data_IF_324553842819
#
_entry.id   IF_324553842819
#
_cell.length_a   1.000
_cell.length_b   1.000
_cell.length_c   1.000
_cell.angle_alpha   90.00
_cell.angle_beta   90.00
_cell.angle_gamma   90.00
#
_symmetry.space_group_name_H-M   'P 1'
#
loop_
_entity.id
_entity.type
_entity.pdbx_description
1 polymer ?
#
# COMPACT_ATOMS: atom_id res chain seq x y z
N UNK A 1 12.68 11.43 -4.23
CA UNK A 1 13.95 11.24 -3.30
C UNK A 1 14.70 10.47 -2.53
N UNK A 2 15.79 10.57 -1.94
CA UNK A 2 16.84 9.66 -1.46
C UNK A 2 16.08 8.19 -0.99
N UNK A 3 17.11 7.11 -1.44
CA UNK A 3 16.72 5.76 -1.08
C UNK A 3 16.45 5.69 0.07
N UNK A 4 17.45 6.26 1.09
CA UNK A 4 17.50 6.38 2.24
C UNK A 4 16.03 6.64 3.43
N UNK A 5 15.83 8.05 2.75
CA UNK A 5 14.81 8.42 2.60
C UNK A 5 13.22 8.05 2.78
N UNK A 6 13.46 7.21 1.64
CA UNK A 6 12.05 6.14 1.24
C UNK A 6 11.94 5.16 2.44
N UNK A 7 13.40 4.20 2.81
CA UNK A 7 12.99 3.39 3.48
C UNK A 7 12.97 4.08 5.06
N UNK A 8 13.56 5.02 5.45
CA UNK A 8 13.11 5.78 6.83
C UNK A 8 11.55 5.46 6.89
N UNK A 9 11.02 6.19 5.83
CA UNK A 9 9.18 6.24 5.50
C UNK A 9 8.41 5.16 6.00
N UNK A 10 8.77 3.97 5.06
CA UNK A 10 8.40 2.97 4.97
C UNK A 10 8.52 2.06 6.22
N UNK A 11 9.61 2.54 7.01
CA UNK A 11 9.42 1.77 8.42
C UNK A 11 8.92 2.28 9.71
N UNK A 12 8.70 4.07 9.64
CA UNK A 12 8.15 4.65 10.27
C UNK A 12 6.23 4.46 10.22
N UNK A 13 5.91 4.16 9.24
CA UNK A 13 4.53 3.80 9.11
C UNK A 13 4.15 2.32 9.45
N UNK A 14 4.84 1.23 8.81
CA UNK A 14 4.94 -0.12 8.88
C UNK A 14 3.81 -0.04 9.96
N UNK A 15 4.47 0.28 11.23
CA UNK A 15 3.58 -0.59 12.92
C UNK A 15 2.65 0.43 13.11
N UNK A 16 2.38 1.48 12.79
CA UNK A 16 1.65 2.25 13.24
C UNK A 16 0.09 1.49 13.51
N UNK A 17 -0.19 1.52 14.51
CA UNK A 17 -1.78 1.45 15.11
C UNK A 17 -2.95 2.29 14.34
N UNK A 18 -3.85 1.42 13.39
CA UNK A 18 -5.15 2.07 12.33
C UNK A 18 -5.35 3.25 13.59
N UNK A 19 -5.60 3.16 14.91
CA UNK A 19 -5.80 3.91 16.23
C UNK A 19 -5.30 4.71 16.15
N UNK A 20 -4.22 5.34 16.36
CA UNK A 20 -3.25 6.35 16.26
C UNK A 20 -3.22 7.07 14.80
N UNK A 21 -3.97 6.61 13.81
CA UNK A 21 -3.71 7.56 12.89
C UNK A 21 -4.82 8.64 12.75
N UNK A 22 -4.73 9.22 12.23
CA UNK A 22 -5.73 10.88 11.87
C UNK A 22 -6.52 10.44 10.78
N UNK A 23 -7.64 10.77 10.23
CA UNK A 23 -8.26 10.53 8.90
C UNK A 23 -7.85 11.71 8.01
N UNK A 24 -7.83 12.60 8.76
CA UNK A 24 -7.50 14.09 7.93
C UNK A 24 -6.05 13.70 7.45
N UNK A 25 -5.10 13.70 7.90
CA UNK A 25 -3.65 13.45 7.64
C UNK A 25 -3.33 12.04 6.21
N UNK A 26 -4.36 11.82 6.58
CA UNK A 26 -4.25 10.27 5.31
C UNK A 26 -4.98 10.58 4.31
N UNK A 27 -4.13 10.17 2.88
CA UNK A 27 -4.65 10.42 1.30
C UNK A 27 -6.04 9.88 0.80
N UNK A 28 -6.81 10.06 0.39
CA UNK A 28 -8.20 9.25 -0.38
C UNK A 28 -7.41 9.04 -1.61
N UNK A 29 -7.86 7.48 -1.47
CA UNK A 29 -6.98 6.47 -2.43
C UNK A 29 -7.44 7.03 -4.10
N UNK A 30 -9.20 7.48 -3.77
CA UNK A 30 -9.26 8.03 -5.23
C UNK A 30 -8.50 9.03 -6.08
N UNK A 31 -7.53 9.91 -5.10
CA UNK A 31 -6.84 10.92 -5.19
C UNK A 31 -5.72 10.68 -5.80
N UNK A 32 -5.19 9.29 -5.43
CA UNK A 32 -4.00 8.63 -5.97
C UNK A 32 -4.21 8.74 -7.50
N UNK A 33 -2.81 9.03 -8.41
CA UNK A 33 -2.74 8.75 -9.79
C UNK A 33 -1.79 7.47 -9.96
N UNK A 34 -2.17 6.72 -10.68
CA UNK A 34 -0.27 5.49 -10.96
C UNK A 34 -0.91 5.69 -12.44
N UNK A 35 0.47 6.05 -12.92
CA UNK A 35 0.92 5.77 -14.79
C UNK A 35 1.11 5.09 -14.89
N UNK A 36 -0.14 4.06 -15.46
CA UNK A 36 0.07 3.15 -16.34
C UNK A 36 1.14 2.50 -17.55
N UNK A 37 1.67 3.63 -18.10
CA UNK A 37 2.68 3.79 -19.25
C UNK A 37 4.21 3.34 -18.51
N UNK A 38 4.06 3.48 -16.89
CA UNK A 38 5.29 3.35 -16.73
C UNK A 38 5.46 2.01 -16.16
N UNK A 39 6.91 1.00 -15.84
CA UNK A 39 7.28 0.17 -15.72
C UNK A 39 6.33 0.01 -14.02
N UNK A 40 6.42 -1.51 -13.79
CA UNK A 40 5.80 -2.15 -12.45
C UNK A 40 6.54 -1.33 -11.29
N UNK A 41 7.92 -1.21 -11.06
CA UNK A 41 9.32 -0.72 -10.15
C UNK A 41 8.85 1.03 -10.27
N UNK A 42 8.73 1.26 -11.61
CA UNK A 42 8.82 2.71 -11.36
C UNK A 42 7.07 3.60 -11.05
N UNK A 43 6.10 2.59 -11.60
CA UNK A 43 4.98 2.74 -10.79
C UNK A 43 5.14 3.01 -9.32
N UNK A 44 5.32 1.86 -8.83
CA UNK A 44 5.60 1.84 -6.86
C UNK A 44 6.84 2.20 -6.69
N UNK A 45 7.63 2.95 -7.06
CA UNK A 45 8.11 4.58 -6.71
C UNK A 45 7.64 5.43 -6.76
N UNK A 46 6.95 5.91 -8.15
CA UNK A 46 5.82 7.12 -7.59
C UNK A 46 5.17 7.00 -6.65
N UNK A 47 4.20 5.91 -6.64
CA UNK A 47 3.08 6.21 -5.45
C UNK A 47 4.05 5.92 -4.04
N UNK A 48 5.10 5.85 -3.96
CA UNK A 48 5.67 5.89 -2.39
C UNK A 48 6.51 7.24 -2.39
N UNK A 49 7.08 7.98 -3.24
CA UNK A 49 7.18 9.45 -3.40
C UNK A 49 5.97 10.01 -3.31
N UNK A 50 4.51 9.70 -3.67
CA UNK A 50 3.69 10.96 -3.78
C UNK A 50 3.01 10.97 -2.39
N UNK A 51 2.03 9.68 -2.23
CA UNK A 51 1.08 9.38 -1.19
C UNK A 51 2.14 9.91 0.29
N UNK A 52 1.03 10.14 1.03
CA UNK A 52 1.94 10.71 2.63
C UNK A 52 2.37 9.79 3.13
N UNK A 53 0.97 8.50 3.27
CA UNK A 53 1.35 6.95 4.33
C UNK A 53 1.14 6.09 3.33
N UNK A 54 2.21 4.96 2.99
CA UNK A 54 1.99 3.93 1.87
C UNK A 54 1.36 2.87 2.32
N UNK A 55 1.06 3.00 3.90
CA UNK A 55 0.45 2.12 4.08
C UNK A 55 -0.79 1.89 4.52
N UNK A 56 -1.11 3.13 4.80
CA UNK A 56 -2.74 3.73 5.62
C UNK A 56 -3.34 5.15 4.30
N UNK A 57 -4.72 4.69 3.69
CA UNK A 57 -5.51 5.46 3.12
C UNK A 57 -6.75 5.50 3.67
N UNK A 58 -7.39 6.78 3.21
CA UNK A 58 -8.81 6.30 3.52
C UNK A 58 -9.50 6.30 1.83
N UNK A 59 -11.05 5.82 2.41
CA UNK A 59 -11.47 5.94 1.23
C UNK A 59 -13.26 5.86 1.69
N UNK A 60 -13.82 7.31 1.36
CA UNK A 60 -15.74 7.57 1.68
C UNK A 60 -15.25 7.64 3.34
N UNK A 61 -14.35 8.30 3.82
CA UNK A 61 -14.30 8.62 5.28
C UNK A 61 -14.19 7.27 6.33
N UNK A 62 -13.34 6.44 5.57
CA UNK A 62 -13.02 4.84 6.00
C UNK A 62 -11.37 4.79 6.18
N UNK A 63 -10.81 4.52 6.88
CA UNK A 63 -9.69 3.69 6.92
C UNK A 63 -9.16 2.57 6.36
N UNK A 64 -8.07 2.11 5.72
CA UNK A 64 -7.85 1.09 4.83
C UNK A 64 -6.23 1.12 5.19
N UNK A 65 -5.98 0.10 6.37
CA UNK A 65 -4.45 -0.50 6.70
C UNK A 65 -3.97 -1.85 5.45
N UNK A 66 -2.70 -1.60 4.86
CA UNK A 66 -2.28 -2.32 4.31
C UNK A 66 -1.21 -3.08 4.87
N UNK A 67 -1.01 -4.36 5.15
CA UNK A 67 0.12 -5.05 6.23
C UNK A 67 0.54 -6.53 4.99
N UNK A 68 1.53 -6.48 5.29
CA UNK A 68 2.14 -7.86 4.77
C UNK A 68 2.77 -8.86 6.00
N UNK A 69 1.99 -10.06 5.59
CA UNK A 69 2.39 -11.10 6.97
C UNK A 69 4.00 -11.43 6.41
N UNK A 70 4.37 -11.62 7.41
CA UNK A 70 5.52 -12.27 7.00
C UNK A 70 6.10 -13.92 6.67
N UNK A 71 5.44 -14.04 5.35
CA UNK A 71 5.60 -15.47 4.72
C UNK A 71 5.96 -15.13 3.31
N UNK A 72 6.57 -15.93 2.55
CA UNK A 72 6.81 -16.07 1.24
C UNK A 72 5.53 -16.26 0.39
N UNK A 73 4.23 -16.41 0.62
CA UNK A 73 3.13 -16.47 -0.35
C UNK A 73 3.22 -15.01 -0.77
N UNK A 74 2.65 -14.81 -1.77
CA UNK A 74 2.41 -13.64 -2.61
C UNK A 74 1.07 -13.53 -2.68
N UNK A 75 0.51 -12.25 -2.99
CA UNK A 75 -1.32 -11.76 -2.95
C UNK A 75 -1.28 -12.79 -4.23
N UNK A 76 -0.78 -12.94 -5.22
CA UNK A 76 -1.29 -13.50 -6.35
C UNK A 76 -1.10 -14.72 -6.38
N UNK A 77 -0.40 -15.33 -5.81
CA UNK A 77 -0.66 -16.99 -5.45
C UNK A 77 -1.73 -17.04 -4.34
N UNK A 78 -1.90 -16.59 -3.16
CA UNK A 78 -3.03 -16.53 -2.67
C UNK A 78 -4.38 -16.54 -3.41
N UNK A 79 -4.51 -15.67 -4.41
CA UNK A 79 -5.66 -15.40 -5.06
C UNK A 79 -5.80 -16.22 -6.35
N UNK A 80 -4.87 -17.05 -6.68
CA UNK A 80 -4.56 -17.84 -7.91
C UNK A 80 -5.19 -19.13 -7.13
N UNK A 81 -4.67 -19.51 -5.82
CA UNK A 81 -5.28 -20.80 -5.38
C UNK A 81 -6.63 -20.75 -4.50
N UNK A 82 -7.31 -19.71 -4.49
CA UNK A 82 -8.46 -19.74 -3.91
C UNK A 82 -9.61 -19.75 -5.23
N UNK A 83 -8.93 -19.09 -6.53
CA UNK A 83 -9.70 -19.28 -7.73
C UNK A 83 -10.03 -20.58 -8.09
N UNK A 84 -8.54 -21.39 -7.82
CA UNK A 84 -8.33 -22.93 -7.99
C UNK A 84 -9.51 -23.97 -7.17
N UNK A 85 -9.14 -23.47 -6.08
CA UNK A 85 -10.32 -24.22 -5.12
C UNK A 85 -12.10 -23.91 -5.50
N UNK A 86 -12.48 -22.36 -6.17
CA UNK A 86 -14.02 -22.27 -6.75
C UNK A 86 -14.43 -22.90 -7.85
N UNK A 87 -13.09 -23.13 -8.40
CA UNK A 87 -13.80 -23.63 -10.05
C UNK A 87 -13.21 -25.46 -10.22
N UNK A 88 -13.35 -25.93 -8.71
CA UNK A 88 -13.44 -27.20 -9.06
C UNK A 88 -14.71 -28.62 -9.02
#
# INVERSE_FOLDING_TARGET
MKIEKLKAKLEKYENIPLSEININEVDEITDIKVNKRKSSNDRILDFLNTVKNPYVFKHNGKLVKIGFSDTEKTADECITNILKNLYR
#
